data_IF_526827602577
#
_entry.id   IF_526827602577
#
_cell.length_a   1.000
_cell.length_b   1.000
_cell.length_c   1.000
_cell.angle_alpha   90.00
_cell.angle_beta   90.00
_cell.angle_gamma   90.00
#
_symmetry.space_group_name_H-M   'P 1'
#
loop_
_entity.id
_entity.type
_entity.pdbx_description
1 polymer ?
#
# COMPACT_ATOMS: atom_id res chain seq x y z
N UNK A 1 -11.63 -15.43 -25.07
CA UNK A 1 -10.75 -15.14 -24.19
C UNK A 1 -11.26 -13.87 -23.63
N UNK A 2 -11.46 -13.40 -22.32
CA UNK A 2 -11.19 -12.17 -22.44
C UNK A 2 -10.04 -11.36 -22.00
N UNK A 3 -9.31 -10.43 -23.01
CA UNK A 3 -8.15 -9.65 -22.51
C UNK A 3 -8.24 -8.65 -21.20
N UNK A 4 -7.27 -8.60 -20.49
CA UNK A 4 -7.63 -7.64 -19.50
C UNK A 4 -6.38 -6.71 -19.48
N UNK A 5 -6.74 -5.54 -19.93
CA UNK A 5 -5.38 -4.19 -20.16
C UNK A 5 -5.81 -3.66 -18.94
N UNK A 6 -4.45 -3.25 -18.32
CA UNK A 6 -4.04 -2.17 -17.28
C UNK A 6 -4.19 -0.43 -18.08
N UNK A 7 -4.97 -0.28 -17.39
CA UNK A 7 -5.60 1.09 -17.52
C UNK A 7 -4.73 2.70 -16.86
N UNK A 8 -4.28 2.27 -15.38
CA UNK A 8 -3.59 2.99 -15.11
C UNK A 8 -2.53 2.19 -13.89
N UNK A 9 -1.22 2.61 -13.88
CA UNK A 9 -0.80 2.65 -12.31
C UNK A 9 -0.53 3.74 -11.33
N UNK A 10 -0.20 4.47 -10.73
CA UNK A 10 -0.26 5.25 -9.65
C UNK A 10 0.90 5.13 -8.18
N UNK A 11 1.28 5.52 -8.02
CA UNK A 11 1.79 5.80 -6.48
C UNK A 11 1.13 7.05 -5.57
N UNK A 12 0.32 6.03 -4.76
CA UNK A 12 -0.04 7.00 -3.69
C UNK A 12 0.50 7.47 -2.61
N UNK A 13 0.29 8.67 -2.30
CA UNK A 13 1.23 9.05 -1.31
C UNK A 13 1.24 9.68 -0.52
N UNK A 14 0.86 9.56 1.00
CA UNK A 14 -0.05 10.19 2.11
C UNK A 14 -0.11 11.63 2.26
N UNK A 15 -1.19 11.72 2.89
CA UNK A 15 -1.50 13.11 3.50
C UNK A 15 -0.76 13.87 4.07
N UNK A 16 0.16 13.23 5.27
CA UNK A 16 0.76 13.70 6.53
C UNK A 16 2.04 13.50 6.12
N UNK A 17 3.46 13.98 6.59
CA UNK A 17 5.08 13.77 7.14
C UNK A 17 4.70 13.01 8.03
N UNK A 18 5.77 12.13 7.92
CA UNK A 18 6.27 11.31 9.09
C UNK A 18 7.09 11.89 10.12
N UNK A 19 6.46 11.80 11.19
CA UNK A 19 7.50 12.63 12.36
C UNK A 19 8.75 11.79 12.19
N UNK A 20 10.15 12.46 12.20
CA UNK A 20 11.49 12.31 12.10
C UNK A 20 12.08 11.30 13.02
N UNK A 21 11.49 10.95 14.05
CA UNK A 21 11.69 10.09 15.60
C UNK A 21 10.85 8.65 15.01
N UNK A 22 9.89 8.22 14.46
CA UNK A 22 8.85 7.11 13.57
C UNK A 22 9.38 6.65 12.05
N UNK A 23 10.41 7.19 11.45
CA UNK A 23 10.69 7.65 10.65
C UNK A 23 12.00 6.02 10.23
N UNK A 24 11.99 5.15 11.46
CA UNK A 24 12.81 3.71 11.43
C UNK A 24 12.24 2.96 12.19
N UNK A 25 11.72 2.33 11.46
CA UNK A 25 10.49 0.88 12.51
C UNK A 25 11.50 -0.11 12.62
N UNK A 26 12.75 -0.93 13.67
CA UNK A 26 13.44 -2.26 13.77
C UNK A 26 12.45 -3.78 13.95
N UNK A 27 12.80 -4.29 13.04
CA UNK A 27 12.06 -5.53 12.85
C UNK A 27 12.50 -6.39 14.08
N UNK A 28 11.27 -7.11 14.50
CA UNK A 28 11.94 -8.26 15.53
C UNK A 28 12.28 -9.26 14.94
N UNK A 29 13.15 -10.38 15.92
CA UNK A 29 13.30 -11.50 15.47
C UNK A 29 11.94 -12.44 14.57
N UNK A 30 11.04 -12.23 14.94
CA UNK A 30 10.24 -12.73 14.09
C UNK A 30 9.82 -12.52 13.07
N UNK A 31 9.99 -10.98 13.13
CA UNK A 31 9.62 -10.80 11.54
C UNK A 31 10.97 -10.80 10.57
N UNK A 32 11.73 -11.02 11.22
CA UNK A 32 13.45 -11.25 10.21
C UNK A 32 13.20 -12.95 9.81
N UNK A 33 12.93 -14.05 10.26
CA UNK A 33 12.71 -15.47 10.24
C UNK A 33 11.27 -15.85 9.38
N UNK A 34 10.41 -14.77 9.32
CA UNK A 34 9.09 -15.04 8.09
C UNK A 34 10.47 -14.66 6.88
N UNK A 35 10.13 -15.20 5.82
CA UNK A 35 10.31 -14.81 4.66
C UNK A 35 10.26 -13.89 3.94
N UNK A 36 10.57 -12.79 3.56
CA UNK A 36 10.09 -11.20 2.59
C UNK A 36 9.21 -12.19 1.44
N UNK A 37 8.07 -12.58 1.54
CA UNK A 37 7.20 -13.19 0.48
C UNK A 37 6.24 -12.20 0.76
N UNK A 38 5.60 -11.68 -1.00
CA UNK A 38 4.48 -10.33 -0.82
C UNK A 38 3.17 -11.91 -1.15
N UNK A 39 2.47 -11.74 -0.16
CA UNK A 39 1.06 -12.58 0.14
C UNK A 39 0.60 -12.05 -1.16
N UNK A 40 -0.28 -12.93 -2.07
CA UNK A 40 -1.10 -11.86 -3.23
C UNK A 40 -2.74 -12.78 -2.59
N UNK A 41 -3.47 -11.29 -2.12
CA UNK A 41 -4.85 -11.38 -1.80
C UNK A 41 -5.86 -10.68 -3.09
N UNK A 42 -6.83 -11.77 -3.70
CA UNK A 42 -7.66 -11.13 -4.70
C UNK A 42 -8.96 -11.24 -3.68
N UNK A 43 -9.62 -10.32 -3.74
CA UNK A 43 -10.85 -10.23 -3.42
C UNK A 43 -12.04 -9.76 -4.97
N UNK A 44 -13.28 -9.90 -4.81
CA UNK A 44 -14.66 -10.17 -5.55
C UNK A 44 -15.33 -9.36 -5.20
N UNK A 45 -16.29 -8.36 -5.69
CA UNK A 45 -17.09 -7.87 -5.46
C UNK A 45 -18.50 -7.72 -6.58
N UNK A 46 -19.58 -7.72 -6.19
CA UNK A 46 -20.57 -7.56 -7.47
C UNK A 46 -20.41 -5.86 -7.63
N UNK A 47 -20.97 -5.93 -8.87
CA UNK A 47 -21.32 -4.84 -9.61
C UNK A 47 -22.23 -3.34 -8.75
N UNK A 48 -21.31 -2.44 -8.65
CA UNK A 48 -21.92 -1.71 -7.73
C UNK A 48 -23.54 -0.79 -9.00
N UNK A 49 -24.60 -0.40 -8.95
CA UNK A 49 -25.55 -0.15 -9.69
C UNK A 49 -25.30 1.49 -9.89
N UNK A 50 -25.10 2.24 -8.27
CA UNK A 50 -24.79 3.61 -8.64
C UNK A 50 -23.23 3.77 -8.46
N UNK A 51 -22.44 3.84 -8.86
CA UNK A 51 -21.05 4.26 -9.28
C UNK A 51 -20.60 3.17 -10.40
N UNK A 52 -19.69 4.41 -11.19
CA UNK A 52 -19.00 4.29 -12.61
C UNK A 52 -17.66 4.13 -11.75
N UNK A 53 -16.37 3.26 -12.54
CA UNK A 53 -15.61 2.74 -12.38
C UNK A 53 -14.40 3.41 -12.01
N UNK A 54 -14.74 5.17 -12.98
CA UNK A 54 -13.62 6.32 -12.06
C UNK A 54 -13.90 6.56 -10.69
N UNK A 55 -15.22 6.91 -10.48
CA UNK A 55 -15.58 7.22 -9.18
C UNK A 55 -15.24 5.93 -8.01
N UNK A 56 -15.58 4.75 -8.43
CA UNK A 56 -14.60 3.75 -7.25
C UNK A 56 -13.28 3.83 -7.25
N UNK A 57 -12.36 3.99 -8.12
CA UNK A 57 -11.28 4.37 -8.32
C UNK A 57 -10.58 5.35 -7.34
N UNK A 58 -11.21 6.84 -7.60
CA UNK A 58 -11.16 7.81 -6.81
C UNK A 58 -11.42 7.69 -5.37
N UNK A 59 -12.59 6.75 -4.84
CA UNK A 59 -13.16 6.65 -3.63
C UNK A 59 -11.48 5.48 -3.20
N UNK A 60 -11.09 4.45 -3.84
CA UNK A 60 -10.38 3.49 -3.31
C UNK A 60 -9.29 4.37 -3.21
N UNK A 61 -8.53 5.16 -4.01
CA UNK A 61 -7.38 6.17 -4.26
C UNK A 61 -7.05 6.67 -2.78
N UNK A 62 -8.64 7.69 -2.47
CA UNK A 62 -8.56 8.55 -1.42
C UNK A 62 -8.56 7.84 0.02
N UNK A 63 -9.24 6.86 0.04
CA UNK A 63 -9.37 5.99 1.09
C UNK A 63 -7.97 5.25 1.65
N UNK A 64 -7.40 4.58 0.68
CA UNK A 64 -5.78 4.25 0.64
C UNK A 64 -4.95 5.14 1.18
N UNK A 65 -5.12 6.08 0.53
CA UNK A 65 -4.39 7.89 1.18
C UNK A 65 -4.36 7.90 2.68
N UNK A 66 -5.56 8.03 2.80
CA UNK A 66 -5.98 8.26 4.38
C UNK A 66 -5.13 7.14 5.05
N UNK A 67 -5.20 5.61 5.03
CA UNK A 67 -5.49 5.19 6.10
C UNK A 67 -3.56 4.74 5.98
N UNK A 68 -3.19 4.77 5.00
CA UNK A 68 -1.53 4.87 4.67
C UNK A 68 -0.76 5.73 5.51
N UNK A 69 -1.47 6.91 6.22
CA UNK A 69 -0.45 7.23 7.39
C UNK A 69 -0.59 6.51 8.78
N UNK A 70 -1.04 5.19 8.42
CA UNK A 70 -1.31 4.41 9.80
C UNK A 70 -0.32 3.13 9.47
N UNK A 71 -0.06 3.14 7.84
CA UNK A 71 0.74 1.54 7.60
C UNK A 71 1.77 1.84 6.90
N UNK A 72 2.35 2.39 6.96
CA UNK A 72 3.12 2.63 5.68
C UNK A 72 4.84 2.41 6.31
N UNK A 73 5.78 1.86 5.19
CA UNK A 73 7.19 1.55 5.04
C UNK A 73 7.02 0.89 4.07
N UNK A 74 8.80 1.18 3.90
CA UNK A 74 9.40 0.20 3.14
C UNK A 74 10.59 -0.86 3.43
N UNK A 75 10.64 -2.22 3.43
CA UNK A 75 11.50 -2.69 4.39
C UNK A 75 12.83 -2.59 3.61
N UNK A 76 14.19 -2.22 4.85
CA UNK A 76 15.37 -2.13 4.22
C UNK A 76 16.47 -2.96 4.64
N UNK A 77 17.61 -2.66 4.53
CA UNK A 77 19.22 -3.30 4.44
C UNK A 77 18.82 -4.83 4.90
N UNK A 78 18.75 -5.69 4.24
CA UNK A 78 18.21 -7.17 4.42
C UNK A 78 17.35 -7.25 5.37
N UNK A 79 16.08 -6.71 5.29
CA UNK A 79 15.36 -7.59 6.60
C UNK A 79 15.50 -6.99 7.56
N UNK A 80 16.40 -5.80 8.31
CA UNK A 80 16.68 -5.48 9.48
C UNK A 80 15.44 -4.09 10.54
N UNK A 81 14.95 -3.46 9.16
CA UNK A 81 14.09 -2.27 9.66
C UNK A 81 12.72 -2.02 8.29
N UNK A 82 12.54 -1.07 8.73
CA UNK A 82 11.34 -0.49 7.73
C UNK A 82 11.79 1.01 7.65
N UNK A 83 11.72 1.12 7.00
CA UNK A 83 11.97 2.96 6.51
C UNK A 83 10.46 3.48 6.13
N UNK A 84 10.55 4.73 6.82
CA UNK A 84 9.00 4.81 6.82
C UNK A 84 9.44 6.13 5.62
N UNK A 85 9.79 5.89 4.77
CA UNK A 85 9.89 6.74 3.86
C UNK A 85 8.47 7.60 2.90
N UNK A 86 8.19 8.65 2.94
CA UNK A 86 6.71 9.16 2.20
C UNK A 86 7.06 8.88 0.87
N UNK A 87 7.69 7.77 -0.04
CA UNK A 87 7.60 7.60 -1.00
C UNK A 87 6.67 6.97 -1.77
N UNK A 88 5.38 6.54 -1.06
CA UNK A 88 4.23 5.69 -0.94
C UNK A 88 4.61 4.35 -1.53
N UNK A 89 2.80 3.87 -1.80
CA UNK A 89 2.54 2.86 -2.58
C UNK A 89 1.91 2.44 -3.87
N UNK A 90 2.37 1.52 -4.65
CA UNK A 90 1.46 1.25 -6.19
C UNK A 90 0.43 0.12 -6.14
#
# INVERSE_FOLDING_TARGET
>A
MASSTILSRKMIKFLSLTPPSLRHHNLSFMDCINLPQYSPFAFFYPKPENYNKNQISQILENSLSKVLSSYYGRIKDNNTYVDCDDTGIE
#
